data_IF_792056470861
#
_entry.id   IF_792056470861
#
_cell.length_a   1.000
_cell.length_b   1.000
_cell.length_c   1.000
_cell.angle_alpha   90.00
_cell.angle_beta   90.00
_cell.angle_gamma   90.00
#
_symmetry.space_group_name_H-M   'P 1'
#
loop_
_entity.id
_entity.type
_entity.pdbx_description
1 polymer ?
#
# COMPACT_ATOMS: atom_id res chain seq x y z
N UNK A 1 42.89 17.13 -4.66
CA UNK A 1 43.27 15.36 -4.13
C UNK A 1 41.29 14.93 -4.37
N UNK A 2 40.84 14.06 -5.74
CA UNK A 2 39.58 13.96 -6.01
C UNK A 2 39.20 12.47 -5.47
N UNK A 3 38.33 12.98 -4.68
CA UNK A 3 37.45 11.59 -3.82
C UNK A 3 36.65 10.91 -5.07
N UNK A 4 36.71 9.75 -5.61
CA UNK A 4 36.54 9.19 -5.90
C UNK A 4 35.24 8.46 -5.58
N UNK A 5 34.15 9.49 -5.95
CA UNK A 5 32.74 8.68 -5.73
C UNK A 5 32.59 7.38 -6.14
N UNK A 6 32.69 6.17 -4.35
CA UNK A 6 31.98 5.19 -4.95
C UNK A 6 30.54 4.99 -5.79
N UNK A 7 30.67 4.68 -7.11
CA UNK A 7 29.49 4.15 -8.15
C UNK A 7 28.78 3.13 -7.41
N UNK A 8 27.40 3.18 -6.63
CA UNK A 8 27.28 2.20 -5.76
C UNK A 8 26.64 1.13 -7.06
N UNK A 9 26.80 -0.20 -7.28
CA UNK A 9 26.86 -1.36 -7.98
C UNK A 9 25.34 -1.97 -7.71
N UNK A 10 24.68 -2.38 -8.43
CA UNK A 10 23.46 -2.71 -8.51
C UNK A 10 23.25 -4.55 -8.69
N UNK A 11 22.88 -4.96 -7.52
CA UNK A 11 22.96 -6.31 -7.27
C UNK A 11 21.19 -6.56 -7.72
N UNK A 12 21.17 -7.60 -8.91
CA UNK A 12 19.57 -7.92 -9.21
C UNK A 12 19.23 -9.41 -8.05
N UNK A 13 18.46 -8.63 -7.22
CA UNK A 13 18.21 -9.59 -6.52
C UNK A 13 16.67 -10.30 -6.86
N UNK A 14 16.35 -11.74 -6.30
CA UNK A 14 15.24 -11.90 -6.55
C UNK A 14 14.31 -11.59 -5.42
N UNK A 15 12.82 -11.04 -6.13
CA UNK A 15 11.90 -10.32 -5.46
C UNK A 15 11.72 -10.69 -3.82
N UNK A 16 11.31 -12.15 -3.53
CA UNK A 16 10.31 -13.21 -2.94
C UNK A 16 11.64 -13.52 -2.00
N UNK A 17 12.63 -13.46 -1.90
CA UNK A 17 13.65 -14.41 -1.37
C UNK A 17 14.92 -13.31 -1.19
N UNK A 18 15.30 -12.09 -2.10
CA UNK A 18 16.08 -11.62 -2.13
C UNK A 18 17.27 -12.38 -1.68
N UNK A 19 17.67 -12.88 -2.49
CA UNK A 19 18.49 -14.11 -3.48
C UNK A 19 19.88 -12.83 -4.02
N UNK A 20 20.76 -13.45 -4.22
CA UNK A 20 21.20 -12.43 -5.36
C UNK A 20 21.37 -13.30 -6.64
N UNK A 21 20.37 -12.78 -8.05
CA UNK A 21 20.28 -13.75 -8.81
C UNK A 21 21.22 -13.28 -9.76
N UNK A 22 22.02 -11.68 -9.91
CA UNK A 22 22.87 -12.08 -11.08
C UNK A 22 23.66 -9.91 -10.10
N UNK A 23 24.99 -10.31 -10.32
CA UNK A 23 25.65 -9.04 -9.88
C UNK A 23 25.66 -8.23 -11.41
N UNK A 24 25.67 -7.12 -11.82
CA UNK A 24 25.89 -6.43 -12.88
C UNK A 24 26.64 -5.34 -13.05
N UNK A 25 27.47 -5.75 -14.33
CA UNK A 25 29.04 -5.06 -14.26
C UNK A 25 28.97 -3.69 -15.12
N UNK A 26 29.54 -3.32 -15.17
CA UNK A 26 29.88 -1.38 -15.43
C UNK A 26 29.14 -1.12 -16.69
N UNK A 27 29.32 -2.19 -17.67
CA UNK A 27 28.79 -2.17 -19.05
C UNK A 27 27.91 -2.39 -19.65
N UNK A 28 26.75 -3.01 -18.55
CA UNK A 28 25.43 -3.59 -18.80
C UNK A 28 24.21 -1.96 -18.70
N UNK A 29 23.92 -2.56 -19.93
CA UNK A 29 22.53 -1.27 -20.04
C UNK A 29 21.57 -1.78 -19.28
N UNK A 30 21.77 -1.26 -17.85
CA UNK A 30 20.43 -1.99 -16.87
C UNK A 30 19.26 -0.88 -17.38
N UNK A 31 17.96 -1.47 -17.93
CA UNK A 31 16.76 -0.58 -17.86
C UNK A 31 15.69 -1.77 -17.26
N UNK A 32 14.99 -1.44 -16.29
CA UNK A 32 13.79 -2.06 -15.62
C UNK A 32 12.99 -1.69 -16.25
N UNK A 33 11.94 -2.42 -16.64
CA UNK A 33 10.59 -2.61 -17.26
C UNK A 33 9.76 -1.94 -16.31
N UNK A 34 9.05 -1.00 -15.99
CA UNK A 34 8.31 -0.46 -14.73
C UNK A 34 6.77 -0.12 -15.44
N UNK A 35 5.89 -0.33 -15.46
CA UNK A 35 4.71 0.72 -16.16
C UNK A 35 4.00 1.23 -15.33
N UNK A 36 3.81 2.44 -15.59
CA UNK A 36 3.71 3.55 -15.30
C UNK A 36 2.51 4.31 -16.11
N UNK A 37 1.23 5.00 -15.79
CA UNK A 37 0.49 5.58 -16.42
C UNK A 37 -0.06 6.55 -15.63
N UNK A 38 -0.38 7.93 -16.27
CA UNK A 38 -0.66 9.60 -15.86
C UNK A 38 -1.70 9.65 -16.71
N UNK A 39 -2.76 9.99 -16.23
CA UNK A 39 -4.72 10.34 -16.43
C UNK A 39 -5.09 11.48 -15.44
N UNK A 40 -4.87 12.30 -16.65
CA UNK A 40 -5.82 13.60 -16.25
C UNK A 40 -7.24 13.33 -16.63
N UNK A 41 -8.36 13.46 -15.57
CA UNK A 41 -9.73 13.85 -16.36
C UNK A 41 -9.95 14.87 -16.82
N UNK A 42 -10.91 15.04 -17.94
CA UNK A 42 -11.39 16.43 -18.40
C UNK A 42 -12.13 17.22 -17.26
N UNK A 43 -11.83 18.54 -17.38
CA UNK A 43 -12.25 19.60 -15.59
C UNK A 43 -11.13 19.46 -14.92
N UNK A 44 -11.01 18.49 -14.91
CA UNK A 44 -10.19 18.59 -13.38
C UNK A 44 -8.96 18.92 -12.99
N UNK A 45 -8.81 19.50 -11.96
CA UNK A 45 -7.12 20.60 -11.44
C UNK A 45 -6.40 19.67 -10.95
N UNK A 46 -7.01 18.29 -10.96
CA UNK A 46 -6.14 16.94 -10.16
C UNK A 46 -5.92 15.93 -11.38
N UNK A 47 -3.98 15.53 -11.77
CA UNK A 47 -4.16 14.46 -12.05
C UNK A 47 -3.82 13.03 -11.67
N UNK A 48 -4.32 11.64 -11.70
CA UNK A 48 -3.61 10.53 -11.59
C UNK A 48 -1.93 9.45 -11.60
N UNK A 49 -1.61 9.63 -11.20
CA UNK A 49 -0.49 9.03 -11.56
C UNK A 49 -0.45 7.21 -10.99
N UNK A 50 0.00 6.42 -11.73
CA UNK A 50 -0.18 4.87 -11.05
C UNK A 50 0.85 4.49 -11.74
N UNK A 51 1.73 3.86 -10.80
CA UNK A 51 3.38 3.30 -10.62
C UNK A 51 3.07 1.76 -10.03
N UNK A 52 3.41 0.84 -10.80
CA UNK A 52 4.06 -0.66 -10.99
C UNK A 52 4.86 -0.80 -9.42
N UNK A 53 4.72 -1.33 -8.46
CA UNK A 53 5.69 -1.03 -7.60
C UNK A 53 6.55 -2.43 -7.19
N UNK A 54 7.77 -2.24 -7.90
CA UNK A 54 8.55 -3.65 -8.18
C UNK A 54 9.35 -3.62 -6.70
N UNK A 55 9.54 -3.91 -5.96
CA UNK A 55 9.58 -4.25 -4.29
C UNK A 55 9.84 -3.16 -3.35
N UNK A 56 10.50 -2.94 -2.25
CA UNK A 56 10.22 -1.93 -1.16
C UNK A 56 10.57 -0.38 -1.87
N UNK A 57 11.06 0.05 -2.63
CA UNK A 57 11.52 0.91 -3.19
C UNK A 57 10.82 2.23 -4.15
N UNK A 58 10.71 3.23 -3.28
CA UNK A 58 9.25 4.03 -3.59
C UNK A 58 9.64 4.87 -4.90
N UNK A 59 9.01 4.58 -5.55
CA UNK A 59 9.39 5.62 -6.91
C UNK A 59 9.00 6.98 -7.05
N UNK A 60 8.05 7.44 -6.06
CA UNK A 60 7.99 8.71 -5.67
C UNK A 60 8.89 9.83 -6.25
N UNK A 61 9.49 9.60 -5.20
CA UNK A 61 10.32 10.71 -4.89
C UNK A 61 11.09 11.10 -6.06
N UNK A 62 11.71 9.53 -6.78
CA UNK A 62 12.26 9.77 -8.11
C UNK A 62 11.71 10.10 -9.05
N UNK A 63 10.17 10.01 -9.28
CA UNK A 63 9.73 10.83 -10.26
C UNK A 63 9.48 12.12 -10.20
N UNK A 64 9.38 12.67 -8.65
CA UNK A 64 8.62 13.85 -8.25
C UNK A 64 9.63 14.93 -9.17
N UNK A 65 11.19 14.30 -9.10
CA UNK A 65 12.47 15.34 -8.98
C UNK A 65 12.81 14.87 -10.60
N UNK A 66 12.67 14.05 -11.42
CA UNK A 66 12.67 13.88 -12.43
C UNK A 66 12.02 14.37 -13.25
N UNK A 67 10.57 14.76 -12.79
CA UNK A 67 9.33 15.18 -13.51
C UNK A 67 9.70 16.42 -13.52
N UNK A 68 9.64 16.99 -12.00
CA UNK A 68 9.88 18.55 -11.89
C UNK A 68 11.30 18.96 -12.78
N UNK A 69 12.35 18.33 -12.99
CA UNK A 69 13.56 18.82 -14.09
C UNK A 69 13.13 18.47 -15.61
N UNK A 70 12.36 18.15 -15.86
CA UNK A 70 11.97 17.84 -17.08
C UNK A 70 11.04 18.61 -17.48
N UNK A 71 9.67 19.69 -16.22
CA UNK A 71 9.63 20.48 -16.75
C UNK A 71 10.42 21.96 -16.93
N UNK A 72 11.33 21.96 -15.87
CA UNK A 72 12.17 23.42 -15.77
C UNK A 72 12.90 23.27 -16.90
N UNK A 73 13.37 22.02 -17.39
CA UNK A 73 14.35 22.22 -19.05
C UNK A 73 12.98 22.41 -20.27
N UNK A 74 11.89 22.74 -20.23
CA UNK A 74 10.87 23.22 -20.60
C UNK A 74 10.37 24.24 -20.63
N UNK A 75 11.06 25.36 -19.58
CA UNK A 75 10.63 26.18 -19.34
C UNK A 75 9.31 26.47 -18.19
N UNK A 76 9.15 25.46 -17.61
CA UNK A 76 7.46 25.57 -16.79
C UNK A 76 8.41 26.06 -14.94
N UNK A 77 8.98 26.82 -15.07
CA UNK A 77 9.85 27.19 -13.99
C UNK A 77 9.39 27.80 -12.52
N UNK A 78 8.07 28.10 -12.70
CA UNK A 78 7.20 28.42 -11.74
C UNK A 78 6.17 27.72 -11.29
N UNK A 79 6.13 25.92 -11.62
CA UNK A 79 5.54 25.07 -11.64
C UNK A 79 6.03 24.44 -10.53
N UNK A 80 5.29 23.78 -9.51
CA UNK A 80 5.74 22.44 -8.49
C UNK A 80 4.79 21.55 -8.41
N UNK A 81 5.55 20.21 -8.82
CA UNK A 81 4.96 18.80 -8.64
C UNK A 81 4.39 18.23 -7.38
N UNK A 82 3.57 18.64 -6.67
CA UNK A 82 3.80 17.74 -5.64
C UNK A 82 2.43 16.18 -5.89
N UNK A 83 2.75 14.58 -5.36
CA UNK A 83 2.48 13.21 -5.77
C UNK A 83 2.01 13.49 -4.04
N UNK A 84 0.58 13.53 -4.00
CA UNK A 84 -0.01 13.12 -2.91
C UNK A 84 -0.29 11.40 -3.00
N UNK A 85 -0.34 10.83 -2.26
CA UNK A 85 -1.44 8.90 -2.07
C UNK A 85 -2.47 9.13 -2.16
N UNK A 86 -3.24 8.70 -3.25
CA UNK A 86 -4.28 8.87 -3.84
C UNK A 86 -5.04 7.96 -2.77
N UNK A 87 -4.84 7.98 -1.32
CA UNK A 87 -6.43 7.53 -0.59
C UNK A 87 -7.42 7.93 -0.78
N UNK A 88 -8.10 7.79 -1.33
CA UNK A 88 -9.75 8.17 -1.08
C UNK A 88 -10.44 7.51 -0.14
N UNK A 89 -10.97 7.79 1.01
CA UNK A 89 -11.78 7.75 1.76
C UNK A 89 -13.35 7.20 1.52
N UNK A 90 -13.47 7.69 -0.01
CA UNK A 90 -15.01 7.07 -0.61
C UNK A 90 -14.91 5.77 -1.09
N UNK A 91 -13.24 5.18 -1.62
CA UNK A 91 -12.88 4.36 -1.83
C UNK A 91 -12.99 2.94 -1.10
N UNK A 92 -12.40 3.77 0.33
CA UNK A 92 -11.75 3.12 1.56
C UNK A 92 -13.31 2.42 1.83
N UNK A 93 -14.43 3.45 2.23
CA UNK A 93 -15.41 3.09 2.24
C UNK A 93 -16.21 1.84 1.97
N UNK A 94 -16.31 2.02 0.38
CA UNK A 94 -17.19 1.58 -0.79
C UNK A 94 -16.22 0.27 -0.44
N UNK A 95 -15.01 0.03 -0.61
CA UNK A 95 -14.06 -1.30 -0.48
C UNK A 95 -14.53 -1.65 1.23
N UNK A 96 -14.88 -0.91 2.19
CA UNK A 96 -15.46 -1.84 3.11
C UNK A 96 -16.76 -2.14 3.43
N UNK A 97 -17.81 -1.63 2.86
CA UNK A 97 -19.21 -2.10 2.51
C UNK A 97 -19.34 -3.44 1.33
N UNK A 98 -18.71 -3.09 0.11
CA UNK A 98 -19.33 -3.97 -0.54
C UNK A 98 -18.04 -5.15 -0.60
N UNK A 99 -16.84 -4.91 0.15
CA UNK A 99 -15.59 -5.97 0.17
C UNK A 99 -16.40 -6.89 0.77
N UNK A 100 -15.48 -8.39 0.67
CA UNK A 100 -15.09 -9.42 1.59
C UNK A 100 -13.84 -9.63 2.36
N UNK A 101 -14.49 -9.77 4.02
CA UNK A 101 -13.20 -9.35 4.70
C UNK A 101 -12.67 -11.18 4.94
N UNK A 102 -11.49 -10.87 4.12
CA UNK A 102 -10.46 -12.06 4.34
C UNK A 102 -9.81 -12.37 5.56
N UNK A 103 -9.62 -11.57 6.59
CA UNK A 103 -8.67 -11.82 7.62
C UNK A 103 -8.69 -11.06 8.44
N UNK A 104 -8.39 -10.96 10.22
CA UNK A 104 -8.47 -9.87 11.22
C UNK A 104 -6.98 -10.51 11.31
N UNK A 105 -6.58 -9.63 11.95
CA UNK A 105 -5.53 -9.19 12.96
C UNK A 105 -5.58 -8.57 13.99
N UNK A 106 -5.39 -9.36 15.30
CA UNK A 106 -5.50 -8.53 16.84
C UNK A 106 -3.76 -8.48 17.14
N UNK A 107 -3.76 -7.43 17.19
CA UNK A 107 -2.34 -7.21 17.57
C UNK A 107 -2.06 -6.73 18.81
N UNK A 108 -1.26 -7.01 19.57
CA UNK A 108 -0.82 -6.55 21.67
C UNK A 108 0.77 -6.34 20.89
N UNK A 109 1.24 -5.17 21.34
CA UNK A 109 2.21 -4.75 21.34
C UNK A 109 3.07 -5.18 22.99
N UNK A 110 3.77 -6.42 22.85
CA UNK A 110 4.52 -6.67 24.22
C UNK A 110 5.78 -5.61 24.83
N UNK A 111 4.95 -4.34 25.26
CA UNK A 111 5.86 -3.69 26.03
C UNK A 111 6.88 -4.43 26.83
N UNK A 112 8.14 -3.95 26.61
CA UNK A 112 8.68 -4.32 27.79
C UNK A 112 9.02 -3.66 29.52
N UNK A 113 7.59 -4.52 30.04
CA UNK A 113 7.33 -4.52 31.23
C UNK A 113 8.30 -5.22 32.62
N UNK A 114 8.80 -5.61 31.87
CA UNK A 114 9.81 -6.46 32.90
C UNK A 114 11.38 -5.46 33.26
N UNK A 115 10.89 -4.63 33.70
CA UNK A 115 12.01 -3.40 34.77
C UNK A 115 11.59 -3.38 35.97
N UNK A 116 10.28 -4.07 36.65
CA UNK A 116 9.63 -4.30 37.53
C UNK A 116 9.94 -5.31 38.46
N UNK A 117 9.82 -6.55 37.53
CA UNK A 117 10.14 -7.91 38.32
C UNK A 117 11.80 -8.99 38.24
N UNK A 118 12.80 -7.68 37.74
CA UNK A 118 14.08 -8.20 37.27
C UNK A 118 14.72 -7.35 38.37
N UNK A 119 14.78 -8.15 40.22
CA UNK A 119 15.83 -8.04 41.11
C UNK A 119 16.44 -9.22 41.19
N UNK A 120 15.90 -10.13 40.31
CA UNK A 120 16.84 -11.55 40.90
C UNK A 120 17.34 -12.60 39.14
N UNK A 121 17.61 -11.51 38.16
CA UNK A 121 18.27 -12.37 37.01
C UNK A 121 18.27 -11.14 36.02
N UNK A 122 19.49 -11.51 35.06
CA UNK A 122 19.82 -10.93 33.95
C UNK A 122 18.54 -11.19 32.73
N UNK A 123 17.88 -10.48 32.84
CA UNK A 123 16.57 -10.11 31.68
C UNK A 123 17.61 -9.45 30.69
N UNK A 124 17.18 -10.13 29.26
CA UNK A 124 17.27 -9.35 28.30
C UNK A 124 16.69 -8.75 27.68
N UNK A 125 17.36 -7.71 28.06
CA UNK A 125 16.12 -6.06 27.86
C UNK A 125 15.39 -5.66 26.39
N UNK A 126 15.62 -6.66 25.53
CA UNK A 126 15.05 -6.33 24.20
C UNK A 126 13.97 -6.81 23.54
N UNK A 127 13.43 -7.76 23.44
CA UNK A 127 12.37 -8.48 23.18
C UNK A 127 10.87 -7.34 23.02
N UNK A 128 11.17 -6.88 22.29
CA UNK A 128 10.18 -5.98 21.94
C UNK A 128 9.74 -6.57 20.52
N UNK A 129 8.60 -7.39 21.28
CA UNK A 129 7.59 -8.58 20.50
C UNK A 129 6.34 -7.64 20.18
N UNK A 130 5.62 -8.02 18.94
CA UNK A 130 4.12 -8.27 18.51
C UNK A 130 3.65 -9.67 18.92
N UNK A 131 2.44 -10.13 19.61
CA UNK A 131 1.80 -10.83 18.88
C UNK A 131 0.48 -10.97 18.79
N UNK A 132 0.30 -11.12 17.56
CA UNK A 132 -0.89 -11.20 16.22
C UNK A 132 -1.57 -12.50 16.63
N UNK A 133 -2.74 -12.24 16.73
CA UNK A 133 -3.64 -13.36 16.82
C UNK A 133 -4.43 -13.49 15.42
N UNK A 134 -4.62 -13.87 14.74
CA UNK A 134 -5.42 -14.45 13.15
C UNK A 134 -6.44 -14.78 13.16
N UNK A 135 -7.83 -14.13 13.03
CA UNK A 135 -9.06 -14.56 12.74
C UNK A 135 -9.25 -15.03 11.58
N UNK A 136 -9.79 -15.86 11.29
CA UNK A 136 -10.43 -16.83 9.60
C UNK A 136 -11.79 -16.51 9.73
N UNK A 137 -12.27 -16.45 8.97
CA UNK A 137 -14.03 -16.48 9.04
C UNK A 137 -14.32 -17.87 7.97
N UNK A 138 -14.91 -18.53 8.33
CA UNK A 138 -15.79 -20.03 7.64
C UNK A 138 -16.94 -19.67 6.81
N UNK A 139 -18.01 -18.57 7.68
CA UNK A 139 -19.31 -18.37 7.47
C UNK A 139 -19.50 -17.23 7.04
N UNK A 140 -20.52 -16.48 6.35
CA UNK A 140 -21.19 -15.76 5.76
C UNK A 140 -21.30 -14.64 7.10
N UNK A 141 -22.21 -15.28 7.86
CA UNK A 141 -22.55 -14.53 8.79
C UNK A 141 -21.73 -13.84 9.97
N UNK A 142 -20.50 -14.73 10.80
CA UNK A 142 -19.67 -13.86 10.98
C UNK A 142 -18.67 -12.75 10.34
N UNK A 143 -18.60 -12.87 9.20
CA UNK A 143 -17.65 -12.20 8.17
C UNK A 143 -18.73 -10.63 7.97
N UNK A 144 -19.83 -10.64 7.96
CA UNK A 144 -20.64 -9.74 7.97
C UNK A 144 -20.64 -9.03 9.78
N UNK A 145 -20.61 -9.85 10.26
CA UNK A 145 -20.94 -9.38 11.78
C UNK A 145 -19.05 -8.24 11.95
N UNK A 146 -18.45 -8.64 12.10
CA UNK A 146 -17.10 -8.30 12.63
C UNK A 146 -16.66 -7.41 11.43
N UNK A 147 -17.16 -7.32 9.82
CA UNK A 147 -17.24 -6.36 9.02
C UNK A 147 -18.12 -5.12 9.43
N UNK A 148 -19.10 -5.13 10.07
CA UNK A 148 -19.92 -3.92 10.62
C UNK A 148 -18.94 -3.19 11.68
N UNK A 149 -19.04 -3.86 12.75
CA UNK A 149 -17.94 -3.66 14.12
C UNK A 149 -16.63 -2.64 13.51
N UNK A 150 -15.82 -3.36 12.56
CA UNK A 150 -14.73 -2.93 11.89
C UNK A 150 -14.76 -1.68 11.76
N UNK A 151 -15.96 -1.56 10.43
CA UNK A 151 -16.20 -0.26 10.03
C UNK A 151 -16.72 0.54 10.93
N UNK A 152 -17.51 0.79 11.81
CA UNK A 152 -17.71 1.36 12.93
C UNK A 152 -16.58 2.57 13.67
N UNK A 153 -15.51 0.96 14.17
CA UNK A 153 -14.16 1.04 14.63
C UNK A 153 -13.43 1.80 13.73
N UNK A 154 -13.00 1.61 12.84
CA UNK A 154 -12.52 2.67 11.23
C UNK A 154 -12.88 4.34 11.10
N UNK A 155 -13.93 4.35 11.32
CA UNK A 155 -14.51 5.69 11.45
C UNK A 155 -15.14 6.22 12.74
N UNK A 156 -14.58 5.71 13.63
CA UNK A 156 -14.37 5.96 14.86
C UNK A 156 -13.23 6.85 15.33
N UNK A 157 -13.00 7.95 16.01
CA UNK A 157 -11.77 8.47 16.96
C UNK A 157 -11.11 7.48 18.09
N UNK A 158 -9.90 7.03 17.40
CA UNK A 158 -9.92 6.25 18.37
C UNK A 158 -8.32 6.59 18.79
N UNK A 159 -7.34 6.65 20.06
CA UNK A 159 -6.32 7.25 20.38
C UNK A 159 -4.92 6.51 19.96
N UNK A 160 -4.24 6.50 20.27
CA UNK A 160 -2.76 5.88 19.60
C UNK A 160 -2.66 4.68 20.79
N UNK A 161 -2.90 5.59 22.33
CA UNK A 161 -2.73 4.92 23.62
C UNK A 161 -3.02 4.28 24.17
N UNK A 162 -4.84 3.88 23.92
CA UNK A 162 -5.98 3.56 24.38
C UNK A 162 -5.98 1.66 24.10
N UNK A 163 -6.78 1.20 24.45
CA UNK A 163 -7.17 -0.53 23.86
C UNK A 163 -8.09 -0.42 23.11
N UNK A 164 -8.02 -1.22 22.08
CA UNK A 164 -9.39 -1.33 21.15
C UNK A 164 -10.22 -2.35 21.84
N UNK A 165 -11.57 -2.07 21.89
CA UNK A 165 -12.55 -3.43 23.01
C UNK A 165 -13.45 -3.69 21.22
N UNK A 166 -13.04 -4.95 21.00
CA UNK A 166 -13.65 -5.44 20.17
C UNK A 166 -14.08 -6.75 19.96
N UNK A 167 -15.58 -6.86 19.24
CA UNK A 167 -16.84 -7.96 19.45
C UNK A 167 -16.79 -8.73 20.79
N UNK A 168 -17.25 -7.54 22.29
CA UNK A 168 -16.90 -7.59 23.31
C UNK A 168 -16.30 -8.67 23.85
N UNK A 169 -15.29 -9.26 23.08
CA UNK A 169 -14.72 -10.30 23.86
C UNK A 169 -12.98 -9.92 23.63
N UNK A 170 -12.66 -9.54 23.00
CA UNK A 170 -10.87 -9.09 22.62
C UNK A 170 -10.76 -7.26 22.93
N UNK A 171 -9.73 -7.54 23.69
CA UNK A 171 -9.00 -5.43 24.45
C UNK A 171 -7.58 -6.26 23.44
N UNK A 172 -7.13 -5.25 22.82
CA UNK A 172 -5.76 -5.17 22.67
C UNK A 172 -5.18 -3.85 21.18
N UNK A 173 -3.93 -3.90 21.60
CA UNK A 173 -3.23 -2.60 20.75
C UNK A 173 -3.83 -1.98 19.46
N UNK A 174 -3.76 -3.02 18.34
CA UNK A 174 -4.39 -2.38 17.20
C UNK A 174 -5.19 -3.48 16.70
N UNK A 175 -6.02 -3.17 15.64
CA UNK A 175 -6.31 -4.48 14.45
C UNK A 175 -6.00 -4.13 13.28
N UNK A 176 -5.43 -4.52 12.66
CA UNK A 176 -4.91 -4.68 11.04
C UNK A 176 -6.31 -5.73 10.33
N UNK A 177 -6.81 -5.40 9.36
CA UNK A 177 -7.71 -6.65 8.32
C UNK A 177 -7.20 -6.18 7.11
N UNK A 178 -7.70 -7.63 6.57
CA UNK A 178 -7.49 -7.35 4.69
C UNK A 178 -8.93 -7.39 4.36
N UNK A 179 -9.41 -6.53 3.29
CA UNK A 179 -10.69 -6.49 2.37
C UNK A 179 -10.21 -7.31 0.57
N UNK A 180 -10.80 -7.91 0.31
CA UNK A 180 -10.97 -8.20 -1.00
C UNK A 180 -12.19 -7.67 -1.44
N UNK A 181 -11.99 -6.68 -2.56
CA UNK A 181 -13.15 -6.39 -3.47
C UNK A 181 -12.62 -6.23 -5.27
N UNK A 182 -13.94 -6.29 -6.21
CA UNK A 182 -12.86 -6.57 -7.56
C UNK A 182 -11.68 -7.16 -7.06
N UNK A 183 -11.44 -8.31 -7.28
CA UNK A 183 -10.13 -9.21 -7.04
C UNK A 183 -9.04 -8.21 -6.65
N UNK A 184 -9.69 -7.37 -6.21
CA UNK A 184 -8.43 -6.28 -5.53
C UNK A 184 -8.74 -6.50 -3.90
N UNK A 185 -7.00 -6.31 -3.54
CA UNK A 185 -6.92 -6.75 -2.19
C UNK A 185 -6.19 -5.12 -0.99
N UNK A 186 -6.52 -5.06 -0.08
CA UNK A 186 -6.44 -3.91 0.81
C UNK A 186 -6.28 -4.27 1.85
N UNK A 187 -5.34 -3.87 2.79
CA UNK A 187 -5.31 -4.03 4.63
C UNK A 187 -5.29 -2.72 5.01
N UNK A 188 -6.31 -2.49 6.23
CA UNK A 188 -6.60 -1.82 6.74
C UNK A 188 -6.42 -1.71 7.81
N UNK A 189 -5.96 -0.24 8.61
CA UNK A 189 -5.33 -0.56 9.85
C UNK A 189 -6.12 0.45 10.69
N UNK A 190 -6.75 0.54 11.84
CA UNK A 190 -7.62 1.50 12.85
C UNK A 190 -6.96 2.15 13.40
N UNK A 191 -6.23 2.63 14.16
CA UNK A 191 -5.18 3.44 14.99
C UNK A 191 -4.51 4.29 13.82
N UNK A 192 -3.34 3.12 13.00
CA UNK A 192 -2.38 3.61 12.42
C UNK A 192 -2.61 3.54 11.11
N UNK A 193 -3.61 4.60 10.80
CA UNK A 193 -3.90 4.89 9.05
C UNK A 193 -2.75 5.13 8.54
N UNK A 194 -1.60 5.97 8.86
CA UNK A 194 -0.77 6.55 8.05
C UNK A 194 0.30 5.12 7.60
N UNK A 195 -0.16 3.98 7.56
CA UNK A 195 0.41 2.59 7.74
C UNK A 195 -0.43 2.35 6.00
N UNK A 196 -1.69 2.69 6.20
CA UNK A 196 -2.36 2.30 4.91
C UNK A 196 -1.30 2.98 3.73
N UNK A 197 -0.90 2.59 2.79
CA UNK A 197 -0.59 2.97 1.52
C UNK A 197 -1.57 2.89 0.63
N UNK A 198 -1.33 3.63 -0.79
CA UNK A 198 -2.04 3.84 -1.88
C UNK A 198 -1.85 2.74 -2.36
N UNK A 199 -1.27 1.83 -1.91
CA UNK A 199 -0.71 0.35 -3.16
C UNK A 199 -2.04 -0.07 -2.80
N UNK A 200 -1.94 -1.02 -3.61
CA UNK A 200 -3.44 -1.71 -4.01
C UNK A 200 -2.83 -2.75 -4.72
N UNK A 201 -3.14 -4.26 -4.47
CA UNK A 201 -2.71 -5.76 -4.79
C UNK A 201 -3.71 -6.15 -5.98
N UNK A 202 -3.63 -6.03 -7.46
CA UNK A 202 -4.08 -6.15 -8.10
C UNK A 202 -3.66 -7.66 -9.15
N UNK A 203 -3.05 -7.89 -8.68
CA UNK A 203 -2.03 -9.36 -8.85
C UNK A 203 -3.57 -10.35 -9.79
N UNK A 204 -4.58 -10.48 -9.53
CA UNK A 204 -5.51 -11.05 -9.42
C UNK A 204 -6.46 -10.30 -10.88
N UNK A 205 -6.01 -9.31 -11.15
CA UNK A 205 -6.94 -8.85 -12.13
C UNK A 205 -6.14 -8.95 -13.67
N UNK A 206 -5.09 -9.06 -13.24
CA UNK A 206 -3.99 -9.24 -14.43
C UNK A 206 -3.99 -10.48 -15.41
N UNK A 207 -3.81 -9.86 -16.90
CA UNK A 207 -3.86 -11.06 -17.89
C UNK A 207 -2.51 -11.02 -17.74
N UNK A 208 -1.71 -12.54 -17.73
CA UNK A 208 -0.43 -13.07 -18.14
C UNK A 208 -0.18 -13.13 -19.29
N UNK A 209 0.96 -13.41 -20.41
CA UNK A 209 1.33 -14.05 -21.12
C UNK A 209 3.22 -14.30 -20.48
N UNK A 210 3.18 -15.83 -20.29
CA UNK A 210 4.07 -16.51 -19.40
C UNK A 210 4.21 -15.83 -17.70
N UNK A 211 5.24 -15.21 -17.37
CA UNK A 211 5.33 -14.59 -16.24
C UNK A 211 5.31 -13.23 -16.12
N UNK A 212 4.84 -12.63 -17.13
CA UNK A 212 4.92 -11.25 -17.13
C UNK A 212 3.43 -10.54 -17.50
N UNK A 213 2.86 -9.35 -16.89
CA UNK A 213 1.51 -8.82 -16.93
C UNK A 213 1.53 -8.23 -18.17
N UNK A 214 0.73 -8.04 -19.16
CA UNK A 214 0.66 -7.64 -20.11
C UNK A 214 0.39 -5.90 -20.13
N UNK A 215 0.91 -5.54 -21.14
CA UNK A 215 0.34 -3.79 -20.83
C UNK A 215 -1.54 -2.76 -21.20
N UNK A 216 -1.86 -3.97 -21.63
CA UNK A 216 -3.05 -3.59 -22.36
C UNK A 216 -3.66 -3.61 -20.75
N UNK A 217 -3.68 -5.13 -20.07
CA UNK A 217 -4.28 -5.33 -19.23
C UNK A 217 -4.26 -4.71 -17.81
N UNK A 218 -2.35 -4.11 -17.84
CA UNK A 218 -2.01 -3.27 -16.99
C UNK A 218 -2.70 -1.46 -16.52
N UNK A 219 -2.98 -1.35 -18.30
CA UNK A 219 -3.57 0.11 -18.66
C UNK A 219 -5.11 -0.20 -18.00
N UNK A 220 -5.84 -1.21 -18.62
CA UNK A 220 -7.16 -0.89 -18.46
C UNK A 220 -7.57 -1.24 -16.93
N UNK A 221 -6.64 -2.22 -16.15
CA UNK A 221 -6.76 -2.43 -15.07
C UNK A 221 -6.65 -0.79 -13.71
N UNK A 222 -5.67 -0.14 -14.61
CA UNK A 222 -5.33 1.31 -14.01
C UNK A 222 -6.39 2.12 -14.02
N UNK A 223 -7.05 2.27 -15.07
CA UNK A 223 -8.15 3.19 -15.15
C UNK A 223 -8.90 2.91 -14.43
N UNK A 224 -9.43 1.46 -14.28
CA UNK A 224 -10.89 1.28 -13.88
C UNK A 224 -10.54 1.50 -12.13
N UNK A 225 -9.50 1.51 -11.59
CA UNK A 225 -8.62 1.68 -10.65
C UNK A 225 -9.31 3.02 -10.19
N UNK A 226 -8.84 3.62 -11.37
CA UNK A 226 -8.98 5.45 -10.69
C UNK A 226 -10.32 5.83 -10.89
N UNK A 227 -11.44 5.52 -11.91
CA UNK A 227 -13.03 5.21 -11.78
C UNK A 227 -13.44 4.65 -10.36
N UNK A 228 -12.99 3.63 -9.57
CA UNK A 228 -13.21 3.16 -8.52
C UNK A 228 -12.83 4.16 -7.44
N UNK A 229 -11.36 5.06 -7.14
CA UNK A 229 -11.23 5.87 -6.59
C UNK A 229 -12.26 7.48 -6.87
N UNK A 230 -12.72 7.71 -8.00
CA UNK A 230 -13.31 8.59 -8.15
C UNK A 230 -14.97 8.42 -7.98
N UNK A 231 -15.22 7.15 -7.73
CA UNK A 231 -16.43 6.84 -7.92
C UNK A 231 -17.42 7.08 -9.43
N UNK A 232 -17.96 5.77 -9.56
CA UNK A 232 -19.18 5.58 -10.82
C UNK A 232 -20.31 6.53 -10.44
N UNK A 233 -19.96 7.60 -11.59
CA UNK A 233 -21.12 9.02 -11.48
C UNK A 233 -19.92 10.35 -12.03
N UNK A 234 -18.58 10.58 -12.17
CA UNK A 234 -17.91 11.60 -12.19
C UNK A 234 -17.28 11.10 -14.03
N UNK A 235 -17.57 10.34 -14.42
CA UNK A 235 -16.69 9.78 -15.85
C UNK A 235 -17.89 9.07 -16.67
N UNK A 236 -18.53 10.12 -17.65
CA UNK A 236 -18.92 9.34 -19.09
C UNK A 236 -17.63 9.26 -19.88
N UNK A 237 -17.43 7.67 -19.75
CA UNK A 237 -16.52 6.85 -20.66
C UNK A 237 -17.05 6.23 -21.80
N UNK A 238 -18.09 5.87 -22.05
CA UNK A 238 -18.63 5.08 -22.79
C UNK A 238 -19.37 6.19 -24.36
N UNK A 239 -18.89 7.05 -24.35
CA UNK A 239 -18.91 7.99 -25.74
C UNK A 239 -17.31 8.02 -26.16
N UNK A 240 -17.24 7.23 -27.13
CA UNK A 240 -15.79 7.39 -28.84
C UNK A 240 -15.26 6.32 -27.46
N UNK A 241 -15.87 5.17 -28.44
CA UNK A 241 -14.94 4.12 -29.15
C UNK A 241 -15.67 3.22 -29.95
#
# INVERSE_FOLDING_TARGET
>A
MIQHTLERFFDIRDGNTNALNYSANKNELQSRKMFSLVHIPENSKYGYVVFENKSKHGVKIIYEREFQKFLNINGFDNFRIILEPGLNFNYLSNMMEKGKLKKVRLINYRYSKEVQLSLWGNVNLNATGEEIKELKFFNQTENDLFKFELYKLFFSRLDLGDKIKFMSKYVVDEISFGINHNDSSKTFYLKNKNRMRANIDVSNRLKYVGYEPTYESQKSVALDLIQEILGYGLSNFDEVA
#
